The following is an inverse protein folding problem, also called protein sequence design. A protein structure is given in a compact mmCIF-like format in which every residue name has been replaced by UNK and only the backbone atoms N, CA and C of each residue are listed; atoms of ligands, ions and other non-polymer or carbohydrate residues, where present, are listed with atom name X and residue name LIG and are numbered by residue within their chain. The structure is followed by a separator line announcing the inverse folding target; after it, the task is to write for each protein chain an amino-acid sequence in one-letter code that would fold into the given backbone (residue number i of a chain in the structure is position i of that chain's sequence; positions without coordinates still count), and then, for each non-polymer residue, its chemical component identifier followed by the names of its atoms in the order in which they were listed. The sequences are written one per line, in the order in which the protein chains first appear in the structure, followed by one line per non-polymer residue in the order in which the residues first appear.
data_IF_942805067699
#
_entry.id   IF_942805067699
#
_cell.length_a   1.000
_cell.length_b   1.000
_cell.length_c   1.000
_cell.angle_alpha   90.00
_cell.angle_beta   90.00
_cell.angle_gamma   90.00
#
_symmetry.space_group_name_H-M   'P 1'
#
loop_
_entity.id
_entity.type
_entity.pdbx_description
1 polymer ?
#
# COMPACT_ATOMS: atom_id res chain seq x y z
N UNK A 1 3.42 -14.37 -6.00
CA UNK A 1 2.36 -13.26 -5.85
C UNK A 1 0.68 -13.77 -6.68
N UNK A 2 -0.17 -13.82 -5.78
CA UNK A 2 -1.12 -14.38 -7.21
C UNK A 2 -2.00 -12.94 -7.20
N UNK A 3 -2.96 -13.29 -8.17
CA UNK A 3 -4.14 -12.49 -8.47
C UNK A 3 -5.06 -12.08 -7.01
N UNK A 4 -5.51 -13.16 -6.34
CA UNK A 4 -6.40 -13.12 -5.58
C UNK A 4 -5.25 -12.12 -4.08
N UNK A 5 -4.22 -12.58 -4.01
CA UNK A 5 -3.52 -11.58 -2.80
C UNK A 5 -3.19 -10.62 -3.29
N UNK A 6 -2.82 -10.12 -4.00
CA UNK A 6 -2.79 -8.70 -5.43
C UNK A 6 -3.88 -8.02 -4.90
N UNK A 7 -4.99 -8.54 -5.56
CA UNK A 7 -6.36 -7.92 -5.25
C UNK A 7 -6.71 -7.40 -4.20
N UNK A 8 -6.18 -8.52 -3.09
CA UNK A 8 -6.84 -8.28 -1.79
C UNK A 8 -6.18 -7.47 -0.94
N UNK A 9 -5.36 -6.91 -1.05
CA UNK A 9 -4.26 -6.27 -0.80
C UNK A 9 -4.67 -4.71 -1.23
N UNK A 10 -4.74 -4.86 -2.87
CA UNK A 10 -5.29 -3.36 -3.12
C UNK A 10 -6.87 -3.04 -3.06
N UNK A 11 -7.73 -3.81 -2.43
CA UNK A 11 -9.17 -3.47 -2.44
C UNK A 11 -8.69 -2.91 -0.69
N UNK A 12 -7.73 -4.05 0.18
CA UNK A 12 -8.04 -3.31 1.18
C UNK A 12 -7.08 -1.44 1.42
N UNK A 13 -6.37 -1.39 1.07
CA UNK A 13 -5.67 -0.18 0.70
C UNK A 13 -6.84 1.40 0.23
N UNK A 14 -7.70 0.54 -0.54
CA UNK A 14 -8.81 1.56 -1.07
C UNK A 14 -9.83 1.71 -0.03
N UNK A 15 -10.16 0.59 0.87
CA UNK A 15 -10.83 0.60 1.52
C UNK A 15 -10.35 1.56 2.98
N UNK A 16 -9.41 1.75 3.30
CA UNK A 16 -8.10 2.37 3.73
C UNK A 16 -8.03 3.62 3.92
N UNK A 17 -8.00 4.55 2.57
CA UNK A 17 -8.29 5.21 1.67
C UNK A 17 -9.67 6.05 1.67
N UNK A 18 -10.61 5.25 1.48
CA UNK A 18 -12.10 5.53 1.47
C UNK A 18 -12.32 5.69 2.82
N UNK A 19 -11.91 5.64 3.94
CA UNK A 19 -12.13 5.85 5.57
C UNK A 19 -10.99 6.99 5.78
N UNK A 20 -10.05 7.15 5.36
CA UNK A 20 -9.44 8.45 5.29
C UNK A 20 -9.86 9.61 4.97
N UNK A 21 -10.67 9.32 3.36
CA UNK A 21 -11.11 10.40 2.49
C UNK A 21 -12.51 10.70 3.61
N UNK A 22 -12.81 9.91 3.92
CA UNK A 22 -14.45 10.19 5.07
C UNK A 22 -13.57 10.97 6.03
N UNK A 23 -12.63 10.68 6.73
CA UNK A 23 -12.04 11.57 7.97
C UNK A 23 -11.69 12.96 7.46
N UNK A 24 -11.22 13.26 5.79
CA UNK A 24 -11.03 14.73 5.18
C UNK A 24 -12.01 15.36 5.06
N UNK A 25 -13.08 15.05 4.90
CA UNK A 25 -14.54 15.38 4.53
C UNK A 25 -14.81 16.48 5.63
N UNK A 26 -14.82 14.94 6.99
CA UNK A 26 -15.69 15.59 8.24
C UNK A 26 -14.95 16.36 8.38
N UNK A 27 -14.03 16.53 8.26
CA UNK A 27 -12.44 17.88 8.96
C UNK A 27 -12.35 17.30 10.49
N UNK A 28 -12.35 15.63 10.72
CA UNK A 28 -11.68 14.97 11.40
C UNK A 28 -9.92 14.92 11.34
N UNK A 29 -9.69 14.86 12.59
CA UNK A 29 -8.03 15.00 12.80
C UNK A 29 -7.66 13.51 12.74
N UNK A 30 -6.24 13.36 12.16
CA UNK A 30 -5.85 11.83 12.41
C UNK A 30 -6.24 11.41 13.43
N UNK A 31 -7.21 10.41 13.56
CA UNK A 31 -7.95 9.38 14.30
C UNK A 31 -6.68 8.33 15.18
N UNK A 32 -6.99 7.74 16.30
CA UNK A 32 -6.37 6.49 16.32
C UNK A 32 -6.95 5.34 15.58
N UNK A 33 -8.26 5.17 15.51
CA UNK A 33 -9.15 4.34 14.27
C UNK A 33 -8.51 4.08 12.72
N UNK A 34 -7.75 5.31 12.60
CA UNK A 34 -7.27 5.46 11.16
C UNK A 34 -6.11 5.20 11.50
N UNK A 35 -5.64 5.35 12.39
CA UNK A 35 -4.00 4.83 12.44
C UNK A 35 -3.97 3.30 12.90
N UNK A 36 -4.78 2.80 13.05
CA UNK A 36 -4.94 1.52 13.20
C UNK A 36 -5.04 0.57 12.04
N UNK A 37 -5.98 1.23 11.09
CA UNK A 37 -6.89 0.69 10.01
C UNK A 37 -5.17 1.04 9.16
N UNK A 38 -4.21 1.75 8.84
CA UNK A 38 -2.90 1.98 8.62
C UNK A 38 -1.88 1.19 8.88
N UNK A 39 -2.22 0.48 9.63
CA UNK A 39 -1.28 -0.17 10.82
C UNK A 39 -1.19 -1.07 10.03
N UNK A 40 -2.66 -2.06 10.81
CA UNK A 40 -3.35 -3.26 9.77
C UNK A 40 -2.40 -3.83 8.12
N UNK A 41 -2.78 -2.34 7.40
CA UNK A 41 -2.44 -2.63 6.11
C UNK A 41 -0.90 -2.40 5.99
N UNK A 42 -0.26 -1.82 6.79
CA UNK A 42 1.07 -1.87 6.79
C UNK A 42 1.54 -3.58 6.79
N UNK A 43 0.95 -4.10 7.96
CA UNK A 43 1.28 -5.24 8.11
C UNK A 43 1.19 -6.62 7.25
N UNK A 44 0.11 -5.87 6.33
CA UNK A 44 0.16 -6.86 5.15
C UNK A 44 0.50 -6.45 4.10
N UNK A 45 1.24 -5.41 3.84
CA UNK A 45 2.18 -5.12 2.75
C UNK A 45 3.97 -5.60 3.29
N UNK A 46 4.09 -5.59 5.05
CA UNK A 46 5.45 -6.01 5.21
C UNK A 46 5.04 -7.77 4.91
N UNK A 47 3.60 -8.50 5.28
CA UNK A 47 3.74 -9.93 4.61
C UNK A 47 3.90 -9.89 3.12
N UNK A 48 3.18 -9.05 2.25
CA UNK A 48 3.37 -8.86 0.79
C UNK A 48 5.21 -9.28 0.41
N UNK A 49 5.61 -8.11 1.14
CA UNK A 49 6.97 -7.95 1.22
C UNK A 49 7.83 -9.40 1.52
N UNK A 50 7.88 -9.78 2.71
CA UNK A 50 9.10 -11.09 2.86
C UNK A 50 7.81 -12.20 1.92
N UNK A 51 6.82 -12.40 1.81
CA UNK A 51 6.53 -13.70 1.02
C UNK A 51 6.58 -13.52 -0.43
N UNK A 52 6.41 -12.14 -0.82
CA UNK A 52 6.53 -12.03 -2.60
C UNK A 52 8.34 -11.78 -2.96
N UNK A 53 9.42 -11.59 -1.98
CA UNK A 53 10.84 -11.70 -1.75
C UNK A 53 11.06 -13.50 -2.03
N UNK A 54 9.95 -14.12 -1.13
CA UNK A 54 10.78 -15.68 -0.80
C UNK A 54 10.01 -16.40 -2.40
N UNK A 55 9.18 -15.85 -3.02
CA UNK A 55 8.60 -16.39 -3.68
C UNK A 55 9.45 -16.19 -4.86
N UNK A 56 9.80 -14.91 -4.65
CA UNK A 56 11.14 -14.75 -5.84
C UNK A 56 12.11 -15.69 -5.99
N UNK A 57 12.67 -15.74 -5.47
CA UNK A 57 13.71 -16.96 -4.60
C UNK A 57 13.25 -18.10 -5.19
N UNK A 58 12.15 -18.97 -5.26
CA UNK A 58 11.54 -19.92 -5.51
C UNK A 58 11.51 -19.85 -7.03
N UNK A 59 10.83 -19.05 -7.58
CA UNK A 59 10.03 -18.69 -8.98
C UNK A 59 11.19 -19.41 -10.04
N UNK A 60 10.09 -20.41 -11.24
CA UNK A 60 10.96 -20.54 -12.12
C UNK A 60 10.73 -19.09 -13.31
N UNK A 61 9.89 -18.23 -13.16
CA UNK A 61 9.76 -17.46 -13.97
C UNK A 61 10.46 -16.17 -14.33
N UNK A 62 10.58 -16.06 -14.74
CA UNK A 62 11.53 -14.84 -15.38
C UNK A 62 10.88 -13.53 -15.13
N UNK A 63 11.25 -13.24 -13.87
CA UNK A 63 10.80 -11.94 -13.24
C UNK A 63 11.84 -10.72 -13.22
N UNK A 64 11.67 -9.76 -13.50
CA UNK A 64 12.87 -8.53 -12.90
C UNK A 64 12.76 -8.44 -11.91
N UNK A 65 13.85 -9.22 -11.46
CA UNK A 65 13.99 -9.03 -9.63
C UNK A 65 14.03 -7.52 -8.94
N UNK A 66 14.99 -6.88 -9.76
CA UNK A 66 15.50 -5.27 -9.16
C UNK A 66 13.88 -4.72 -9.23
N UNK A 67 13.09 -5.13 -10.27
CA UNK A 67 12.08 -3.84 -11.03
C UNK A 67 11.18 -4.46 -9.14
N UNK A 68 10.41 -5.74 -9.84
CA UNK A 68 9.78 -6.49 -8.45
C UNK A 68 10.14 -5.69 -7.23
N UNK A 69 11.49 -5.81 -6.73
CA UNK A 69 11.79 -6.08 -5.29
C UNK A 69 11.79 -4.07 -4.86
N UNK A 70 11.83 -3.38 -6.01
CA UNK A 70 11.67 -2.00 -5.49
C UNK A 70 10.48 -1.16 -5.55
N UNK A 71 9.64 -2.22 -6.35
CA UNK A 71 8.19 -1.89 -5.85
C UNK A 71 7.71 -2.50 -4.75
N UNK A 72 8.12 -3.55 -4.37
CA UNK A 72 7.63 -3.85 -2.78
C UNK A 72 8.50 -2.76 -1.85
N UNK A 73 9.52 -2.44 -1.50
CA UNK A 73 9.54 -1.48 -1.01
C UNK A 73 8.92 -0.40 -1.13
N UNK A 74 8.92 0.53 -2.31
CA UNK A 74 8.45 1.37 -1.89
C UNK A 74 6.71 1.13 -1.44
N UNK A 75 6.13 0.23 -1.66
CA UNK A 75 4.56 -0.45 -0.89
C UNK A 75 4.82 -0.01 0.37
N UNK A 76 5.91 -0.57 0.89
CA UNK A 76 5.79 -0.44 2.58
C UNK A 76 6.26 0.63 3.01
N UNK A 77 6.54 1.76 1.64
CA UNK A 77 7.27 2.72 2.97
C UNK A 77 6.60 3.85 2.84
N UNK A 78 5.59 3.49 1.60
CA UNK A 78 4.85 4.76 1.77
C UNK A 78 3.88 5.42 3.25
N UNK A 79 2.88 4.32 3.56
CA UNK A 79 2.08 4.28 4.65
C UNK A 79 2.72 4.33 5.79
N UNK A 80 3.61 4.29 6.09
CA UNK A 80 4.38 4.75 7.31
C UNK A 80 4.94 6.46 7.12
N UNK A 81 5.19 6.88 6.00
CA UNK A 81 5.54 8.40 5.69
C UNK A 81 4.05 9.48 5.60
N UNK A 82 3.25 8.54 5.42
CA UNK A 82 2.00 9.12 4.65
C UNK A 82 1.50 9.37 6.21
N UNK A 83 1.64 8.92 6.92
CA UNK A 83 1.26 8.53 8.94
C UNK A 83 2.03 9.85 9.39
N UNK A 84 3.63 9.79 8.97
CA UNK A 84 4.15 11.06 9.83
C UNK A 84 3.76 12.28 8.98
N UNK A 85 3.58 12.22 7.87
CA UNK A 85 3.15 13.77 7.34
C UNK A 85 1.64 14.03 7.40
N UNK A 86 0.55 12.96 7.93
CA UNK A 86 -0.81 13.09 8.52
C UNK A 86 -0.76 13.86 10.18
N UNK A 87 0.13 13.01 10.83
CA UNK A 87 0.37 13.65 12.35
C UNK A 87 1.09 14.63 12.35
N UNK A 88 1.95 15.18 11.51
CA UNK A 88 2.86 16.31 11.35
C UNK A 88 1.60 17.72 10.90
N UNK A 89 0.82 17.02 10.12
CA UNK A 89 -0.30 18.45 9.63
C UNK A 89 -1.19 18.48 10.24
N UNK A 90 -1.17 19.99 10.95
CA UNK A 90 -2.41 19.89 11.64
C UNK A 90 -3.85 21.17 10.50
N UNK A 91 -4.08 20.77 9.57
CA UNK A 91 -5.34 20.81 9.02
C UNK A 91 -5.66 19.36 8.15
N UNK A 92 -6.83 19.54 7.60
CA UNK A 92 -8.09 18.08 7.51
C UNK A 92 -6.75 17.78 6.29
N UNK A 93 -6.10 17.96 5.91
CA UNK A 93 -5.73 17.41 4.37
C UNK A 93 -4.16 16.55 5.30
N UNK A 94 -4.01 16.43 6.48
CA UNK A 94 -3.15 15.65 6.64
C UNK A 94 -3.93 14.50 6.73
N UNK A 95 -5.29 14.26 6.83
CA UNK A 95 -5.65 12.92 6.60
C UNK A 95 -5.73 12.94 5.30
N UNK A 96 -6.30 13.63 4.14
CA UNK A 96 -6.13 13.72 2.59
C UNK A 96 -4.79 13.20 1.95
N UNK A 97 -3.26 13.38 3.02
CA UNK A 97 -2.11 12.84 2.00
C UNK A 97 -2.39 11.33 2.59
N UNK A 98 -3.03 10.64 3.57
CA UNK A 98 -3.06 8.91 3.66
C UNK A 98 -3.83 8.83 2.47
N UNK A 99 -5.46 9.34 1.95
CA UNK A 99 -6.00 9.60 0.67
C UNK A 99 -4.93 8.82 -0.58
N UNK A 100 -4.25 9.81 -0.67
CA UNK A 100 -3.38 10.10 -2.08
C UNK A 100 -2.50 8.61 -1.81
N UNK A 101 -1.93 8.45 -0.66
CA UNK A 101 -0.53 7.65 -0.20
C UNK A 101 -1.39 6.12 -0.56
N UNK A 102 -2.90 6.11 0.11
CA UNK A 102 -4.01 4.73 0.54
C UNK A 102 -3.77 4.51 -1.39
N UNK A 103 -4.64 5.34 -2.17
CA UNK A 103 -4.63 5.11 -3.20
C UNK A 103 -3.49 4.65 -4.60
N UNK A 104 -2.54 5.59 -4.06
CA UNK A 104 -1.06 4.81 -4.75
C UNK A 104 -0.64 3.90 -4.64
N UNK A 105 -0.81 3.37 -2.94
CA UNK A 105 -0.57 1.77 -2.45
C UNK A 105 -1.42 1.03 -3.24
N UNK A 106 -2.87 1.13 -3.56
CA UNK A 106 -3.48 0.05 -4.48
C UNK A 106 -2.61 0.17 -5.88
N UNK A 107 -2.74 1.13 -6.93
CA UNK A 107 -2.27 1.07 -7.61
C UNK A 107 -0.87 0.65 -8.03
N UNK A 108 0.06 0.46 -7.05
CA UNK A 108 1.62 -0.07 -7.23
C UNK A 108 1.09 -1.90 -6.75
N UNK A 109 0.41 -1.91 -6.27
CA UNK A 109 -0.29 -3.59 -5.96
C UNK A 109 -0.85 -4.21 -7.19
N UNK A 110 -1.31 -3.70 -7.99
CA UNK A 110 -1.71 -3.99 -9.24
C UNK A 110 -0.86 -3.85 -10.39
N UNK A 111 0.02 -2.62 -10.21
CA UNK A 111 1.29 -3.05 -11.36
C UNK A 111 2.65 -4.36 -10.57
N UNK A 112 2.70 -4.26 -9.22
CA UNK A 112 3.41 -5.16 -9.20
C UNK A 112 2.79 -6.81 -9.67
N UNK A 113 1.46 -7.06 -9.57
CA UNK A 113 0.89 -8.44 -10.33
C UNK A 113 1.06 -8.39 -11.52
N UNK A 114 1.21 -7.32 -12.30
CA UNK A 114 1.53 -7.28 -13.71
C UNK A 114 2.94 -7.72 -13.51
N UNK A 115 4.53 -7.06 -12.85
CA UNK A 115 5.40 -7.29 -13.28
C UNK A 115 5.83 -8.85 -12.21
N UNK A 116 4.94 -9.33 -11.57
CA UNK A 116 5.06 -10.98 -11.53
C UNK A 116 4.91 -11.78 -12.93
N UNK A 117 3.67 -11.39 -13.27
CA UNK A 117 2.88 -12.09 -14.32
C UNK A 117 4.28 -11.84 -15.50
N UNK A 118 4.99 -10.75 -16.06
CA UNK A 118 5.82 -10.40 -17.19
C UNK A 118 4.88 -9.53 -18.42
N UNK A 119 3.61 -9.28 -17.66
CA UNK A 119 2.43 -8.86 -18.31
C UNK A 119 2.58 -6.62 -18.09
N UNK A 120 3.70 -6.08 -17.41
CA UNK A 120 3.66 -4.95 -17.53
C UNK A 120 3.74 -3.95 -18.65
N UNK A 121 3.29 -4.31 -19.95
CA UNK A 121 3.64 -3.60 -20.98
C UNK A 121 3.29 -2.37 -20.92
#
# INVERSE_FOLDING_TARGET
VTDLVAYVVALAAVLVGGFAAWHTWRRLPFSNPLFYAVAALEVLLIALLVGGSMALGSTSRDVDGVLFVSYLITIVVIPPAAVLWGIAEKSRWGTGVVVVAMLTVAVLCVRLLGIWKNAYV
#
